data_IF_775986494246
#
_entry.id   IF_775986494246
#
_cell.length_a   1.000
_cell.length_b   1.000
_cell.length_c   1.000
_cell.angle_alpha   90.00
_cell.angle_beta   90.00
_cell.angle_gamma   90.00
#
_symmetry.space_group_name_H-M   'P 1'
#
loop_
_entity.id
_entity.type
_entity.pdbx_description
1 polymer ?
#
# COMPACT_ATOMS: atom_id res chain seq x y z
N UNK A 1 96.18 13.38 14.47
CA UNK A 1 95.05 13.76 15.48
C UNK A 1 94.47 15.10 14.49
N UNK A 2 93.30 14.45 13.60
CA UNK A 2 92.22 15.56 12.74
C UNK A 2 91.04 14.67 11.97
N UNK A 3 89.95 15.01 12.54
CA UNK A 3 88.88 15.12 11.57
C UNK A 3 88.88 14.26 10.29
N UNK A 4 87.84 13.74 10.01
CA UNK A 4 87.06 13.32 9.03
C UNK A 4 85.89 12.21 8.96
N UNK A 5 84.92 12.72 8.68
CA UNK A 5 83.10 11.83 9.35
C UNK A 5 83.18 10.65 8.18
N UNK A 6 82.05 10.23 8.36
CA UNK A 6 81.37 9.41 7.47
C UNK A 6 79.55 9.57 7.51
N UNK A 7 78.91 9.94 6.94
CA UNK A 7 77.49 9.72 6.74
C UNK A 7 76.85 8.40 6.58
N UNK A 8 75.53 8.04 6.90
CA UNK A 8 74.49 7.26 6.51
C UNK A 8 73.84 7.13 7.72
N UNK A 9 71.90 6.85 7.47
CA UNK A 9 71.40 7.44 6.41
C UNK A 9 70.23 7.56 7.27
N UNK A 10 69.22 8.22 6.87
CA UNK A 10 67.80 8.68 7.68
C UNK A 10 67.05 7.38 7.86
N UNK A 11 66.50 6.87 8.51
CA UNK A 11 65.42 6.12 8.68
C UNK A 11 64.24 7.14 8.48
N UNK A 12 63.20 6.89 7.47
CA UNK A 12 61.95 7.62 7.40
C UNK A 12 60.87 6.39 8.13
N UNK A 13 60.27 7.02 9.46
CA UNK A 13 59.21 6.65 10.17
C UNK A 13 58.16 6.36 8.97
N UNK A 14 57.71 5.61 8.27
CA UNK A 14 56.44 5.27 7.98
C UNK A 14 55.08 5.59 8.65
N UNK A 15 54.98 6.92 8.35
CA UNK A 15 53.30 6.88 9.15
C UNK A 15 52.39 6.10 8.15
N UNK A 16 52.07 4.76 9.20
CA UNK A 16 51.01 4.52 8.38
C UNK A 16 49.67 5.71 8.54
N UNK A 17 48.74 5.54 7.10
CA UNK A 17 47.74 5.84 6.86
C UNK A 17 46.43 5.53 7.79
N UNK A 18 45.21 6.61 8.13
CA UNK A 18 44.71 6.01 8.90
C UNK A 18 43.78 5.38 8.00
N UNK A 19 43.74 3.89 8.24
CA UNK A 19 43.12 2.54 7.29
C UNK A 19 41.64 3.41 6.73
N UNK A 20 41.46 3.05 5.79
CA UNK A 20 39.84 3.64 4.96
C UNK A 20 38.78 2.82 5.49
N UNK A 21 38.21 3.63 5.66
CA UNK A 21 36.97 3.03 6.84
C UNK A 21 36.13 2.42 5.40
N UNK A 22 35.84 1.01 5.14
CA UNK A 22 34.74 0.92 4.38
C UNK A 22 33.69 1.52 4.63
N UNK A 23 32.94 2.08 3.15
CA UNK A 23 32.12 2.82 3.06
C UNK A 23 30.83 2.03 4.20
N UNK A 24 30.21 2.55 5.12
CA UNK A 24 28.82 1.55 5.59
C UNK A 24 28.32 1.22 4.55
N UNK A 25 27.44 0.03 4.72
CA UNK A 25 26.58 -0.52 3.70
C UNK A 25 25.33 0.31 3.26
N UNK A 26 24.87 1.17 2.25
CA UNK A 26 23.38 1.56 2.70
C UNK A 26 22.74 0.99 3.20
N UNK A 27 21.54 1.51 4.15
CA UNK A 27 20.46 1.07 4.50
C UNK A 27 19.24 0.11 3.75
N UNK A 28 19.30 -0.75 4.34
CA UNK A 28 18.64 -1.97 3.65
C UNK A 28 17.73 -2.66 4.34
N UNK A 29 16.64 -3.17 4.26
CA UNK A 29 15.30 -3.80 4.43
C UNK A 29 15.25 -5.53 4.43
N UNK A 30 15.46 -6.40 4.97
CA UNK A 30 14.93 -7.69 4.56
C UNK A 30 13.60 -7.82 4.38
N UNK A 31 13.41 -8.72 3.77
CA UNK A 31 12.20 -9.30 3.36
C UNK A 31 11.61 -10.68 3.37
N UNK A 32 12.63 -11.09 4.80
CA UNK A 32 12.18 -12.61 4.33
C UNK A 32 11.42 -12.74 5.52
N UNK A 33 9.98 -13.75 5.51
CA UNK A 33 8.97 -14.03 6.20
C UNK A 33 9.51 -14.38 7.47
N UNK A 34 10.16 -15.31 8.14
CA UNK A 34 11.21 -15.92 8.92
C UNK A 34 11.45 -14.44 10.02
N UNK A 35 11.90 -13.44 9.93
CA UNK A 35 11.82 -12.13 10.44
C UNK A 35 10.94 -11.57 10.95
N UNK A 36 9.92 -11.61 10.50
CA UNK A 36 8.38 -11.54 10.69
C UNK A 36 7.15 -12.05 11.51
N UNK A 37 7.98 -13.31 11.72
CA UNK A 37 7.03 -14.50 12.81
C UNK A 37 6.49 -14.38 13.84
N UNK A 38 6.75 -13.05 14.68
CA UNK A 38 5.88 -12.71 16.08
C UNK A 38 4.58 -12.48 16.30
N UNK A 39 4.59 -12.23 17.06
CA UNK A 39 3.04 -11.78 17.15
C UNK A 39 2.27 -10.59 16.13
N UNK A 40 0.85 -11.06 15.99
CA UNK A 40 0.26 -9.90 15.51
C UNK A 40 0.77 -8.59 16.11
N UNK A 41 0.91 -7.53 15.21
CA UNK A 41 0.88 -6.21 15.98
C UNK A 41 -0.37 -5.45 16.25
N UNK A 42 -0.18 -4.76 16.84
CA UNK A 42 -1.44 -3.57 16.81
C UNK A 42 -1.47 -3.15 15.42
N UNK A 43 -2.71 -3.03 14.90
CA UNK A 43 -3.38 -2.34 14.41
C UNK A 43 -5.14 -1.57 14.80
N UNK A 44 -4.75 -0.54 14.66
CA UNK A 44 -6.38 0.12 14.93
C UNK A 44 -6.86 0.21 13.96
N UNK A 45 -8.24 -0.17 14.33
CA UNK A 45 -9.60 -0.27 13.81
C UNK A 45 -9.94 0.61 12.79
N UNK A 46 -9.63 0.45 11.21
CA UNK A 46 -9.85 1.52 10.53
C UNK A 46 -11.39 2.40 11.15
N UNK A 47 -11.37 3.94 10.81
CA UNK A 47 -12.38 4.28 10.47
C UNK A 47 -12.92 5.41 9.55
N UNK A 48 -13.41 5.75 8.69
CA UNK A 48 -13.87 6.35 7.67
C UNK A 48 -13.83 8.16 8.43
N UNK A 49 -12.75 8.64 7.67
CA UNK A 49 -12.80 10.29 7.65
C UNK A 49 -13.81 10.52 6.24
N UNK A 50 -14.20 10.22 5.57
CA UNK A 50 -14.69 11.10 4.44
C UNK A 50 -14.47 10.30 3.23
N UNK A 51 -15.04 10.94 2.01
CA UNK A 51 -14.83 10.33 0.80
C UNK A 51 -15.00 11.23 -0.11
N UNK A 52 -14.54 10.55 -1.90
CA UNK A 52 -14.50 11.20 -2.75
C UNK A 52 -14.84 10.68 -4.30
N UNK A 53 -15.09 11.18 -5.20
CA UNK A 53 -15.47 10.29 -6.33
C UNK A 53 -14.53 10.84 -7.79
N UNK A 54 -14.39 9.98 -8.29
CA UNK A 54 -13.80 10.26 -10.01
C UNK A 54 -15.15 9.73 -10.56
N UNK A 55 -15.33 10.96 -11.99
CA UNK A 55 -16.53 10.56 -12.76
C UNK A 55 -15.75 10.23 -14.22
N UNK A 56 -17.02 9.75 -14.79
CA UNK A 56 -16.53 9.47 -16.43
C UNK A 56 -15.67 10.07 -17.11
N UNK A 57 -15.90 11.69 -16.60
CA UNK A 57 -14.62 11.87 -17.34
C UNK A 57 -13.24 12.49 -16.55
N UNK A 58 -12.78 11.67 -15.34
CA UNK A 58 -11.92 11.45 -14.20
C UNK A 58 -11.78 13.02 -13.85
N UNK A 59 -12.72 13.63 -13.52
CA UNK A 59 -13.10 14.72 -12.86
C UNK A 59 -13.30 14.46 -10.99
N UNK A 60 -12.45 15.29 -10.33
CA UNK A 60 -13.20 15.08 -8.71
C UNK A 60 -14.02 15.38 -8.31
N UNK A 61 -14.89 14.82 -7.68
CA UNK A 61 -15.80 15.25 -6.46
C UNK A 61 -15.89 14.77 -4.95
N UNK A 62 -15.82 15.83 -4.70
CA UNK A 62 -15.61 15.70 -3.10
C UNK A 62 -16.86 15.32 -2.29
N UNK A 63 -17.55 13.86 -2.82
CA UNK A 63 -18.52 13.37 -2.81
C UNK A 63 -18.83 11.95 -3.17
N UNK A 64 -20.05 11.17 -2.66
CA UNK A 64 -20.22 10.26 -2.90
C UNK A 64 -20.99 9.33 -4.20
N UNK A 65 -21.00 10.59 -5.18
CA UNK A 65 -21.84 10.30 -6.12
C UNK A 65 -21.61 8.89 -6.95
N UNK A 66 -20.49 8.44 -7.03
CA UNK A 66 -19.49 7.11 -7.69
C UNK A 66 -19.84 6.13 -7.05
N UNK A 67 -20.42 6.08 -5.22
CA UNK A 67 -20.66 5.22 -4.55
C UNK A 67 -22.06 4.09 -5.13
N UNK A 68 -21.81 2.53 -5.44
CA UNK A 68 -22.57 1.61 -5.73
C UNK A 68 -23.49 1.16 -4.31
N UNK A 69 -24.53 0.12 -4.74
CA UNK A 69 -25.17 -0.20 -3.88
C UNK A 69 -25.37 -1.96 -4.19
N UNK A 70 -24.15 -2.97 -3.81
CA UNK A 70 -24.39 -4.03 -3.96
C UNK A 70 -25.73 -4.43 -3.76
N UNK A 71 -25.99 -5.09 -5.07
CA UNK A 71 -27.36 -5.94 -5.39
C UNK A 71 -27.10 -7.79 -5.94
N UNK A 72 -27.23 -8.48 -4.85
CA UNK A 72 -27.26 -9.60 -5.51
C UNK A 72 -28.44 -9.94 -6.27
N UNK A 73 -28.18 -11.23 -6.88
CA UNK A 73 -29.39 -12.23 -7.61
C UNK A 73 -29.90 -12.29 -6.39
N UNK A 74 -31.47 -12.12 -6.89
CA UNK A 74 -32.84 -12.71 -6.16
C UNK A 74 -32.19 -13.82 -5.36
N UNK A 75 -32.82 -14.42 -3.95
CA UNK A 75 -32.63 -15.72 -3.19
C UNK A 75 -33.71 -16.73 -3.94
N UNK A 76 -34.75 -16.24 -4.47
CA UNK A 76 -35.76 -16.62 -5.32
C UNK A 76 -35.57 -17.16 -6.50
N UNK A 77 -34.44 -16.53 -7.20
CA UNK A 77 -33.67 -16.72 -8.81
C UNK A 77 -33.54 -17.86 -9.13
N UNK A 78 -32.79 -17.80 -10.40
CA UNK A 78 -31.75 -18.80 -10.46
C UNK A 78 -30.40 -18.53 -10.54
N UNK A 79 -29.81 -19.50 -10.15
CA UNK A 79 -28.13 -18.77 -10.38
C UNK A 79 -27.50 -17.84 -10.98
N UNK A 80 -26.72 -17.35 -10.63
CA UNK A 80 -25.88 -16.29 -11.36
C UNK A 80 -25.55 -16.95 -12.81
N UNK A 81 -25.79 -15.87 -13.40
CA UNK A 81 -25.25 -16.61 -15.13
C UNK A 81 -24.59 -15.43 -15.73
N UNK A 82 -23.82 -14.17 -15.53
CA UNK A 82 -23.45 -13.05 -15.61
C UNK A 82 -22.49 -13.31 -16.93
N UNK A 83 -22.69 -12.37 -18.04
CA UNK A 83 -21.52 -13.11 -19.05
C UNK A 83 -20.49 -11.39 -18.65
N UNK A 84 -19.68 -11.91 -18.64
CA UNK A 84 -18.52 -10.72 -18.50
C UNK A 84 -17.78 -10.29 -19.81
N UNK A 85 -18.17 -11.06 -20.88
CA UNK A 85 -17.57 -10.34 -22.01
C UNK A 85 -18.66 -10.12 -22.82
N UNK A 86 -19.88 -9.81 -22.67
CA UNK A 86 -20.99 -8.54 -22.85
C UNK A 86 -20.31 -7.25 -23.16
N UNK A 87 -20.28 -6.28 -24.10
CA UNK A 87 -20.27 -4.92 -24.67
C UNK A 87 -18.51 -5.04 -24.71
N UNK A 88 -17.90 -6.25 -24.80
CA UNK A 88 -16.29 -6.07 -24.91
C UNK A 88 -16.42 -6.09 -26.57
N UNK A 89 -15.29 -5.11 -27.08
CA UNK A 89 -14.64 -3.88 -27.02
C UNK A 89 -15.48 -2.94 -26.99
N UNK A 90 -17.25 -2.76 -27.79
CA UNK A 90 -17.30 -1.32 -28.43
C UNK A 90 -18.10 -0.59 -26.75
N UNK A 91 -18.13 -1.47 -25.71
CA UNK A 91 -18.64 -0.52 -24.67
C UNK A 91 -17.92 -0.55 -23.58
N UNK A 92 -16.76 -0.83 -23.67
CA UNK A 92 -15.53 -0.17 -22.63
C UNK A 92 -14.88 0.95 -22.83
N UNK A 93 -14.60 1.60 -21.63
CA UNK A 93 -14.12 2.71 -21.75
C UNK A 93 -12.85 3.14 -21.36
N UNK A 94 -11.91 2.39 -21.34
CA UNK A 94 -10.75 2.06 -20.46
C UNK A 94 -10.07 3.54 -19.60
N UNK A 95 -9.39 3.26 -18.37
CA UNK A 95 -8.73 5.08 -18.13
C UNK A 95 -7.49 5.02 -19.04
N UNK A 96 -7.03 6.12 -19.00
CA UNK A 96 -5.77 6.02 -19.83
C UNK A 96 -4.69 6.11 -18.59
N UNK A 97 -3.79 5.04 -18.62
CA UNK A 97 -2.53 4.97 -17.82
C UNK A 97 -1.73 5.16 -18.57
N UNK A 98 -1.42 6.32 -19.20
CA UNK A 98 -0.33 7.14 -19.62
C UNK A 98 -0.33 7.95 -18.73
N UNK A 99 -1.48 8.82 -18.00
CA UNK A 99 -1.91 9.31 -17.31
C UNK A 99 -1.28 9.46 -15.67
N UNK A 100 -0.17 9.87 -15.39
CA UNK A 100 0.43 9.54 -14.12
C UNK A 100 -0.34 10.65 -12.82
N UNK A 101 -1.44 10.18 -12.43
CA UNK A 101 -2.07 10.82 -11.45
C UNK A 101 -1.42 10.95 -9.70
N UNK A 102 -0.91 9.62 -9.36
CA UNK A 102 0.25 10.06 -8.12
C UNK A 102 -1.00 10.03 -6.90
N UNK A 103 -1.03 11.32 -6.50
CA UNK A 103 -1.65 11.08 -5.13
C UNK A 103 -2.65 12.48 -5.18
N UNK A 104 -2.27 12.66 -6.54
CA UNK A 104 -2.94 14.11 -6.68
C UNK A 104 -4.65 14.54 -6.03
N UNK A 105 -5.69 13.80 -6.13
CA UNK A 105 -6.87 13.27 -5.63
C UNK A 105 -6.66 12.95 -4.35
N UNK A 106 -6.46 12.43 -3.90
CA UNK A 106 -5.84 12.29 -2.34
C UNK A 106 -5.44 13.99 -1.47
N UNK A 107 -4.33 13.95 -2.00
CA UNK A 107 -3.98 15.26 -1.59
C UNK A 107 -5.19 16.56 -1.76
N UNK A 108 -5.78 16.21 -2.92
CA UNK A 108 -6.68 17.58 -3.19
C UNK A 108 -7.82 17.01 -2.05
N UNK A 109 -8.05 15.96 -1.22
CA UNK A 109 -9.19 15.75 -0.44
C UNK A 109 -8.82 16.08 0.82
N UNK A 110 -6.82 15.88 1.17
CA UNK A 110 -6.41 16.43 2.39
C UNK A 110 -6.65 18.19 2.56
N UNK A 111 -6.50 18.64 1.44
CA UNK A 111 -6.57 20.19 0.85
C UNK A 111 -8.09 20.85 1.67
N UNK A 112 -9.21 20.10 1.36
CA UNK A 112 -10.39 20.09 1.44
C UNK A 112 -10.66 20.51 3.33
N UNK A 113 -9.98 19.03 3.54
CA UNK A 113 -10.59 18.68 4.79
C UNK A 113 -9.45 18.70 6.11
N UNK A 114 -8.70 19.79 5.64
CA UNK A 114 -7.38 19.89 6.80
C UNK A 114 -7.57 20.22 8.57
N UNK A 115 -8.65 21.19 8.33
CA UNK A 115 -9.03 21.73 9.18
C UNK A 115 -9.87 20.96 10.31
N UNK A 116 -10.38 19.65 10.02
CA UNK A 116 -10.88 18.92 10.75
C UNK A 116 -10.03 17.69 11.18
N UNK A 117 -8.72 17.55 10.52
CA UNK A 117 -7.66 16.68 10.36
C UNK A 117 -7.00 17.06 11.75
N UNK A 118 -6.70 18.31 12.22
CA UNK A 118 -5.67 19.06 13.37
C UNK A 118 -6.32 18.51 14.68
N UNK A 119 -5.22 17.79 15.16
CA UNK A 119 -5.31 17.35 16.36
C UNK A 119 -5.67 15.41 16.59
N UNK A 120 -5.93 14.98 15.18
CA UNK A 120 -6.52 13.94 15.35
C UNK A 120 -5.60 12.70 15.31
N UNK A 121 -4.16 12.90 14.87
CA UNK A 121 -3.06 11.68 14.27
C UNK A 121 -2.12 11.43 15.31
N UNK A 122 -1.82 10.38 15.89
CA UNK A 122 -0.99 9.85 17.15
C UNK A 122 0.13 9.19 16.42
N UNK A 123 0.81 8.62 17.21
CA UNK A 123 2.46 8.05 17.02
C UNK A 123 3.28 7.32 15.64
N UNK A 124 1.93 6.96 14.89
CA UNK A 124 2.07 6.30 13.81
C UNK A 124 0.94 6.64 12.69
N UNK A 125 0.48 7.41 12.29
CA UNK A 125 -1.13 7.49 11.84
C UNK A 125 -1.04 7.43 10.48
N UNK A 126 -1.67 6.60 9.86
CA UNK A 126 -2.18 6.08 8.58
C UNK A 126 -3.31 6.53 8.22
N UNK A 127 -2.99 7.85 7.38
CA UNK A 127 -4.14 8.45 6.26
C UNK A 127 -3.67 8.05 5.00
N UNK A 128 -5.11 7.21 4.54
CA UNK A 128 -4.63 6.63 2.79
C UNK A 128 -6.38 6.32 2.61
N UNK A 129 -6.69 6.08 1.35
CA UNK A 129 -7.55 6.09 0.34
C UNK A 129 -7.81 5.12 -0.49
N UNK A 130 -8.36 4.02 -0.43
CA UNK A 130 -8.86 3.05 -1.56
C UNK A 130 -9.89 3.34 -2.46
N UNK A 131 -9.91 2.46 -3.12
CA UNK A 131 -11.40 2.50 -3.98
C UNK A 131 -12.10 1.46 -3.65
N UNK A 132 -13.62 1.77 -3.23
CA UNK A 132 -14.67 0.51 -2.90
C UNK A 132 -15.51 0.36 -4.06
N UNK A 133 -16.03 -0.69 -3.87
CA UNK A 133 -17.01 -1.18 -5.20
C UNK A 133 -18.52 -0.89 -4.64
N UNK A 134 -18.94 -0.80 -3.96
CA UNK A 134 -20.40 -1.22 -3.32
C UNK A 134 -20.14 -1.04 -2.17
N UNK A 135 -21.27 -0.39 -1.44
CA UNK A 135 -22.04 -0.63 0.12
C UNK A 135 -23.49 -1.32 -0.11
N UNK A 136 -23.55 -2.40 1.09
CA UNK A 136 -24.83 -3.00 1.10
C UNK A 136 -25.48 -2.93 2.11
N UNK A 137 -26.82 -1.98 1.82
CA UNK A 137 -27.57 -1.28 2.53
C UNK A 137 -28.46 -2.57 3.27
N UNK A 138 -28.52 -3.95 3.53
CA UNK A 138 -28.68 -4.99 4.06
C UNK A 138 -28.04 -5.35 5.06
N UNK A 139 -26.95 -5.10 5.30
CA UNK A 139 -26.16 -5.62 6.70
C UNK A 139 -26.45 -4.97 7.84
N UNK A 140 -26.41 -4.77 9.04
CA UNK A 140 -27.18 -4.42 10.69
C UNK A 140 -26.56 -3.33 10.39
N UNK A 141 -24.88 -2.92 10.59
CA UNK A 141 -24.68 -1.55 10.43
C UNK A 141 -24.12 -1.13 9.18
N UNK A 142 -24.93 -0.14 9.10
CA UNK A 142 -24.55 0.28 7.62
C UNK A 142 -23.51 1.36 7.91
N UNK A 143 -23.01 1.66 9.16
CA UNK A 143 -21.55 2.57 9.34
C UNK A 143 -20.59 2.44 8.42
N UNK A 144 -19.81 3.06 7.77
CA UNK A 144 -18.35 2.51 6.86
C UNK A 144 -17.66 2.27 7.62
N UNK A 145 -16.26 1.78 7.64
CA UNK A 145 -16.28 1.07 6.86
C UNK A 145 -17.09 -0.66 6.35
N UNK A 146 -18.27 -0.85 7.86
CA UNK A 146 -18.55 -2.02 7.93
C UNK A 146 -19.66 -2.18 7.00
N UNK A 147 -20.36 -1.32 6.01
CA UNK A 147 -21.41 -1.43 5.40
C UNK A 147 -20.33 -2.03 3.63
N UNK A 148 -19.41 -1.88 3.62
CA UNK A 148 -18.95 -2.29 2.25
C UNK A 148 -18.52 -3.06 1.88
N UNK A 149 -18.37 -3.88 0.31
CA UNK A 149 -18.25 -5.01 0.03
C UNK A 149 -17.47 -4.53 -1.23
N UNK A 150 -16.56 -5.95 -1.06
CA UNK A 150 -15.34 -5.41 -2.18
C UNK A 150 -15.92 -6.85 -3.30
N UNK A 151 -15.83 -6.39 -4.35
CA UNK A 151 -16.12 -7.32 -5.60
C UNK A 151 -15.09 -8.26 -5.91
N UNK A 152 -14.70 -9.55 -6.26
CA UNK A 152 -13.31 -9.70 -6.91
C UNK A 152 -14.15 -11.20 -7.85
N UNK A 153 -13.88 -11.39 -8.63
CA UNK A 153 -13.68 -12.76 -10.21
C UNK A 153 -12.69 -13.82 -9.86
N UNK A 154 -13.19 -14.82 -9.94
CA UNK A 154 -11.86 -16.25 -10.14
C UNK A 154 -12.25 -17.25 -11.39
N UNK A 155 -11.36 -17.84 -11.43
CA UNK A 155 -11.80 -19.06 -12.20
C UNK A 155 -12.44 -19.68 -11.40
N UNK A 156 -13.84 -20.94 -12.00
CA UNK A 156 -13.74 -21.81 -10.96
C UNK A 156 -12.88 -22.92 -10.86
N UNK A 157 -13.13 -23.96 -9.62
CA UNK A 157 -12.18 -24.51 -9.34
C UNK A 157 -13.37 -25.86 -8.88
N UNK A 158 -12.46 -27.25 -9.32
CA UNK A 158 -13.38 -28.26 -8.87
C UNK A 158 -12.25 -28.92 -8.11
N UNK A 159 -11.14 -29.40 -8.42
CA UNK A 159 -10.50 -29.89 -7.23
C UNK A 159 -9.88 -29.39 -6.08
N UNK A 160 -9.34 -29.85 -5.02
CA UNK A 160 -8.88 -29.93 -3.91
C UNK A 160 -7.58 -28.78 -3.82
N UNK A 161 -6.63 -29.15 -4.91
CA UNK A 161 -5.22 -28.95 -5.27
C UNK A 161 -5.83 -27.09 -6.19
N UNK A 162 -6.84 -26.81 -6.84
CA UNK A 162 -7.15 -25.64 -7.22
C UNK A 162 -7.36 -24.90 -5.74
N UNK A 163 -7.89 -25.15 -5.06
CA UNK A 163 -8.88 -24.49 -3.50
C UNK A 163 -7.24 -24.24 -2.95
N UNK A 164 -6.47 -25.13 -2.75
CA UNK A 164 -5.35 -24.87 -2.25
C UNK A 164 -4.63 -23.73 -2.54
N UNK A 165 -4.09 -24.04 -3.76
CA UNK A 165 -3.21 -22.88 -4.50
C UNK A 165 -4.14 -21.48 -4.26
N UNK A 166 -5.63 -21.38 -4.79
CA UNK A 166 -5.89 -20.04 -4.16
C UNK A 166 -6.26 -19.19 -3.31
N UNK A 167 -6.21 -20.20 -1.99
CA UNK A 167 -5.84 -20.05 -0.41
C UNK A 167 -4.93 -19.36 -0.58
N UNK A 168 -3.68 -20.05 -1.02
CA UNK A 168 -2.23 -19.08 -0.93
C UNK A 168 -1.91 -18.28 -1.14
N UNK A 169 -2.57 -18.11 -2.53
CA UNK A 169 -1.40 -17.04 -3.68
C UNK A 169 -2.57 -16.09 -3.96
N UNK A 170 -3.78 -16.15 -4.18
CA UNK A 170 -4.99 -15.33 -4.57
C UNK A 170 -5.14 -14.65 -3.02
N UNK A 171 -5.92 -15.33 -1.99
CA UNK A 171 -6.58 -15.04 -0.53
C UNK A 171 -5.75 -14.50 0.07
N UNK A 172 -4.25 -14.41 0.14
CA UNK A 172 -3.69 -13.52 0.48
C UNK A 172 -4.04 -11.87 0.04
N UNK A 173 -4.06 -11.75 -1.46
CA UNK A 173 -4.06 -10.63 -2.20
C UNK A 173 -5.43 -9.69 -1.58
N UNK A 174 -6.53 -11.07 -1.24
CA UNK A 174 -8.01 -10.09 -0.98
C UNK A 174 -8.03 -9.85 0.44
N UNK A 175 -7.06 -10.80 1.10
CA UNK A 175 -7.23 -10.50 2.86
C UNK A 175 -6.31 -8.78 2.87
N UNK A 176 -5.11 -9.01 2.20
CA UNK A 176 -4.40 -7.56 2.40
C UNK A 176 -5.14 -6.80 1.92
N UNK A 177 -5.85 -6.41 0.82
CA UNK A 177 -6.85 -5.22 0.14
C UNK A 177 -8.16 -5.03 1.21
N UNK A 178 -8.63 -5.71 1.38
CA UNK A 178 -9.72 -5.58 2.12
C UNK A 178 -9.63 -5.63 3.76
N UNK A 179 -8.37 -5.91 4.33
CA UNK A 179 -7.96 -5.93 5.83
C UNK A 179 -7.91 -4.32 6.37
N UNK A 180 -7.03 -3.84 5.06
CA UNK A 180 -6.51 -2.83 5.46
C UNK A 180 -7.94 -1.39 6.11
N UNK A 181 -8.56 -0.97 4.81
CA UNK A 181 -9.51 -0.39 5.29
C UNK A 181 -10.86 -0.84 6.01
N UNK A 182 -10.63 -1.78 6.40
CA UNK A 182 -11.99 -2.77 7.46
C UNK A 182 -12.99 -3.20 6.43
N UNK A 183 -12.86 -3.38 5.12
CA UNK A 183 -13.99 -4.20 4.61
C UNK A 183 -14.28 -5.56 5.03
N UNK A 184 -15.16 -5.47 5.59
CA UNK A 184 -15.38 -7.12 5.84
C UNK A 184 -15.64 -8.20 5.11
N UNK A 185 -16.43 -7.71 4.12
CA UNK A 185 -16.62 -9.23 2.95
C UNK A 185 -16.08 -8.82 1.51
N UNK A 186 -15.47 -9.94 1.14
CA UNK A 186 -15.55 -9.97 -0.52
C UNK A 186 -16.35 -11.48 -0.74
N UNK A 187 -17.09 -10.27 -2.08
CA UNK A 187 -17.97 -11.82 -2.73
C UNK A 187 -17.18 -11.55 -3.70
N UNK A 188 -16.56 -13.20 -4.34
CA UNK A 188 -16.07 -13.84 -5.43
C UNK A 188 -17.41 -14.05 -6.55
N UNK A 189 -17.05 -13.42 -7.38
CA UNK A 189 -17.78 -14.22 -8.46
C UNK A 189 -16.78 -15.51 -9.44
N UNK A 190 -17.18 -16.96 -9.59
CA UNK A 190 -16.09 -17.48 -9.62
C UNK A 190 -17.30 -18.21 -11.69
N UNK A 191 -16.44 -17.83 -12.56
CA UNK A 191 -16.23 -17.77 -13.70
C UNK A 191 -16.02 -19.07 -14.59
N UNK A 192 -16.14 -19.62 -15.36
CA UNK A 192 -16.35 -20.78 -16.48
C UNK A 192 -15.11 -20.56 -17.40
N UNK A 193 -14.87 -21.11 -18.20
CA UNK A 193 -13.77 -21.10 -19.34
C UNK A 193 -14.63 -20.09 -20.55
N UNK A 194 -15.81 -19.86 -20.63
CA UNK A 194 -16.83 -19.76 -21.74
C UNK A 194 -16.83 -18.04 -21.38
N UNK A 195 -16.52 -17.48 -20.54
CA UNK A 195 -16.47 -16.18 -19.17
C UNK A 195 -17.57 -15.35 -18.67
N UNK A 196 -18.40 -17.00 -18.67
CA UNK A 196 -19.81 -16.64 -17.44
C UNK A 196 -19.48 -17.06 -15.64
N UNK A 197 -20.08 -15.65 -14.78
CA UNK A 197 -19.87 -16.11 -13.94
C UNK A 197 -21.11 -16.62 -13.52
N UNK A 198 -20.89 -18.58 -13.41
CA UNK A 198 -22.06 -19.45 -12.58
C UNK A 198 -22.54 -19.30 -11.26
N UNK A 199 -21.36 -19.32 -9.95
CA UNK A 199 -21.83 -19.31 -8.74
C UNK A 199 -20.88 -17.94 -8.04
N UNK A 200 -21.18 -17.63 -6.84
CA UNK A 200 -20.99 -16.88 -5.91
C UNK A 200 -20.33 -17.35 -4.94
N UNK A 201 -20.07 -16.24 -4.44
CA UNK A 201 -19.11 -17.21 -2.51
C UNK A 201 -18.47 -15.84 -2.31
N UNK A 202 -18.97 -15.82 -0.57
CA UNK A 202 -18.70 -14.53 -0.20
C UNK A 202 -17.63 -15.37 1.08
N UNK A 203 -16.38 -14.30 1.05
CA UNK A 203 -15.36 -14.58 1.84
C UNK A 203 -15.34 -13.54 3.12
N UNK A 204 -15.75 -13.71 4.20
CA UNK A 204 -15.43 -12.74 5.44
C UNK A 204 -14.14 -12.11 5.35
N UNK A 205 -13.46 -11.57 5.57
CA UNK A 205 -11.96 -11.02 5.28
C UNK A 205 -11.45 -11.32 6.52
N UNK A 206 -12.06 -11.64 8.12
CA UNK A 206 -11.28 -11.55 9.07
C UNK A 206 -11.12 -13.38 9.70
N UNK A 207 -11.63 -13.85 8.34
CA UNK A 207 -11.81 -15.69 8.34
C UNK A 207 -10.72 -16.39 6.96
N UNK A 208 -10.52 -15.58 6.31
CA UNK A 208 -9.36 -15.92 5.14
C UNK A 208 -8.38 -16.68 5.53
N UNK A 209 -8.10 -16.45 6.68
CA UNK A 209 -6.41 -16.73 6.98
C UNK A 209 -6.56 -18.21 7.86
N UNK A 210 -7.95 -18.45 8.20
CA UNK A 210 -8.50 -19.82 8.55
C UNK A 210 -8.05 -21.15 7.60
N UNK A 211 -8.43 -21.09 6.31
CA UNK A 211 -8.33 -21.51 4.89
C UNK A 211 -6.86 -22.49 5.02
N UNK A 212 -5.91 -21.53 5.27
CA UNK A 212 -3.83 -21.69 5.58
C UNK A 212 -3.77 -21.85 7.35
N UNK A 213 -4.60 -21.89 7.93
CA UNK A 213 -3.63 -21.51 9.16
C UNK A 213 -3.08 -22.87 9.45
N UNK A 214 -3.06 -23.59 9.27
CA UNK A 214 -2.67 -25.39 9.37
C UNK A 214 -1.58 -25.77 8.48
N UNK A 215 -1.68 -24.70 7.48
CA UNK A 215 -0.20 -24.45 6.22
C UNK A 215 0.71 -23.93 6.30
N UNK A 216 1.79 -24.99 6.68
CA UNK A 216 3.09 -24.37 7.01
C UNK A 216 3.82 -23.67 6.49
N UNK A 217 3.40 -23.31 5.05
CA UNK A 217 4.01 -23.01 3.91
C UNK A 217 3.56 -21.78 3.10
N UNK A 218 2.22 -21.23 4.25
CA UNK A 218 1.57 -20.59 3.19
C UNK A 218 1.92 -19.01 4.14
N UNK A 219 1.17 -18.01 3.12
CA UNK A 219 0.94 -16.76 4.60
C UNK A 219 0.60 -17.13 5.88
N UNK A 220 0.78 -16.02 6.62
CA UNK A 220 0.43 -15.53 7.65
C UNK A 220 0.25 -14.19 8.01
N UNK A 221 -1.05 -13.30 8.32
CA UNK A 221 -1.62 -11.99 8.55
C UNK A 221 -0.09 -11.31 9.46
N UNK A 222 0.13 -12.51 10.49
CA UNK A 222 1.51 -11.48 11.08
C UNK A 222 2.31 -10.96 10.68
N UNK A 223 3.03 -11.90 9.85
CA UNK A 223 4.28 -12.03 9.09
C UNK A 223 3.73 -10.52 7.86
N UNK A 224 3.10 -10.56 7.60
CA UNK A 224 2.46 -9.00 6.46
C UNK A 224 2.09 -7.81 7.42
N UNK A 225 1.92 -8.13 8.48
CA UNK A 225 1.63 -6.34 9.02
C UNK A 225 2.86 -6.20 10.17
N UNK A 226 3.81 -7.16 10.30
CA UNK A 226 5.29 -7.24 11.26
C UNK A 226 6.22 -6.17 9.77
N UNK A 227 6.06 -7.04 8.50
CA UNK A 227 6.85 -6.31 7.39
C UNK A 227 6.89 -5.45 7.39
N UNK A 228 5.11 -4.43 7.13
CA UNK A 228 4.42 -3.40 6.89
C UNK A 228 4.97 -2.71 7.95
N UNK A 229 4.88 -2.82 9.47
CA UNK A 229 5.22 -2.14 10.50
C UNK A 229 6.82 -1.66 10.04
N UNK A 230 8.22 -2.72 9.95
CA UNK A 230 9.20 -2.59 9.90
C UNK A 230 9.53 -1.83 8.64
N UNK A 231 8.54 -1.71 7.58
CA UNK A 231 8.90 -1.03 6.35
C UNK A 231 8.39 0.73 6.55
N UNK A 232 7.75 0.45 7.49
CA UNK A 232 7.27 2.63 7.69
C UNK A 232 7.85 2.75 8.75
N UNK A 233 8.75 1.83 9.71
CA UNK A 233 9.85 2.17 10.67
C UNK A 233 11.05 2.70 10.09
N UNK A 234 11.32 1.69 9.00
CA UNK A 234 12.31 1.97 8.27
C UNK A 234 12.14 3.13 7.72
N UNK A 235 11.29 3.25 6.29
CA UNK A 235 11.18 4.52 5.64
C UNK A 235 11.04 6.16 6.64
N UNK A 236 10.32 6.27 8.09
CA UNK A 236 10.83 7.42 8.80
C UNK A 236 12.18 7.48 8.81
N UNK A 237 12.87 6.04 9.63
CA UNK A 237 13.89 6.72 10.04
C UNK A 237 15.53 6.82 8.74
N UNK A 238 14.94 6.50 7.14
CA UNK A 238 15.43 6.93 6.69
C UNK A 238 15.48 8.06 5.98
N UNK A 239 14.20 8.92 5.86
CA UNK A 239 13.57 10.12 5.80
C UNK A 239 13.38 11.17 6.67
N UNK A 240 14.71 11.38 6.61
CA UNK A 240 15.00 12.67 7.73
C UNK A 240 14.51 14.12 7.15
N UNK A 241 14.85 14.51 5.99
CA UNK A 241 14.89 15.90 5.31
C UNK A 241 13.36 16.12 5.18
N UNK A 242 12.91 17.23 5.75
CA UNK A 242 11.29 17.55 5.27
C UNK A 242 12.21 18.52 4.22
N UNK A 243 11.75 18.18 2.73
CA UNK A 243 11.98 18.97 1.63
C UNK A 243 10.59 18.42 0.54
N UNK A 244 9.55 18.79 -0.07
CA UNK A 244 9.15 18.24 -0.64
C UNK A 244 9.32 18.17 -1.73
N UNK A 245 10.89 18.59 -2.24
CA UNK A 245 11.17 18.06 -4.02
C UNK A 245 12.32 17.24 -3.17
N UNK A 246 12.67 16.47 -2.45
CA UNK A 246 13.25 15.39 -1.48
C UNK A 246 12.52 13.96 -2.27
N UNK A 247 12.86 12.83 -2.53
CA UNK A 247 12.71 11.83 -2.86
C UNK A 247 13.35 10.53 -2.37
N UNK A 248 13.24 9.73 -1.19
CA UNK A 248 13.94 8.25 -0.76
C UNK A 248 13.08 7.55 -1.69
N UNK A 249 14.00 6.91 -2.83
CA UNK A 249 13.14 5.79 -4.06
C UNK A 249 13.24 4.86 -3.33
N UNK A 250 12.42 3.51 -2.59
CA UNK A 250 12.29 2.46 -1.61
C UNK A 250 11.87 1.75 -3.04
N UNK A 251 13.12 0.60 -3.40
CA UNK A 251 13.21 -0.42 -4.99
C UNK A 251 13.15 -1.77 -4.07
N UNK A 252 12.09 -2.95 -4.89
CA UNK A 252 12.78 -4.39 -3.80
C UNK A 252 11.88 -4.79 -5.20
N UNK A 253 12.82 -5.87 -5.10
CA UNK A 253 13.00 -7.11 -6.35
C UNK A 253 12.57 -8.83 -5.23
N UNK A 254 11.67 -9.41 -6.12
CA UNK A 254 11.78 -11.08 -4.77
C UNK A 254 13.16 -11.43 -5.19
N UNK A 255 13.16 -11.69 -3.81
CA UNK A 255 14.45 -12.62 -3.28
C UNK A 255 15.58 -11.83 -2.79
N UNK A 256 15.28 -10.21 -2.90
CA UNK A 256 16.14 -9.43 -2.33
C UNK A 256 15.79 -8.50 -1.18
N UNK A 257 16.46 -7.67 -0.52
CA UNK A 257 15.96 -6.61 0.38
C UNK A 257 15.14 -5.19 -0.49
N UNK A 258 14.80 -5.02 0.20
CA UNK A 258 14.42 -3.26 -0.29
C UNK A 258 15.54 -2.31 0.33
N UNK A 259 15.61 -1.50 -1.14
CA UNK A 259 17.06 -0.64 -0.92
C UNK A 259 16.39 0.54 -0.89
N UNK A 260 17.71 1.52 -1.08
CA UNK A 260 16.93 3.26 -0.77
C UNK A 260 18.34 4.07 -1.87
N UNK A 261 17.26 5.14 -2.61
CA UNK A 261 18.18 5.89 -3.23
C UNK A 261 17.58 6.96 -3.43
N UNK A 262 18.30 8.10 -3.15
CA UNK A 262 18.09 9.58 -3.08
C UNK A 262 17.91 10.16 -4.49
N UNK A 263 16.88 10.81 -4.36
CA UNK A 263 16.82 11.78 -5.56
C UNK A 263 16.14 13.47 -5.44
N UNK A 264 16.26 14.49 -6.27
CA UNK A 264 15.76 15.37 -6.38
C UNK A 264 14.64 16.06 -7.70
N UNK A 265 13.76 16.44 -7.61
CA UNK A 265 12.61 17.07 -8.45
C UNK A 265 12.19 16.12 -9.70
N UNK A 266 12.16 16.45 -11.02
CA UNK A 266 11.35 15.65 -11.68
C UNK A 266 12.52 14.07 -11.81
N UNK A 267 12.33 13.10 -12.59
CA UNK A 267 10.88 12.71 -12.58
C UNK A 267 10.05 12.23 -11.18
N UNK A 268 11.25 12.18 -10.29
CA UNK A 268 10.80 11.50 -8.99
C UNK A 268 10.06 12.23 -7.95
N UNK A 269 9.72 13.67 -7.86
CA UNK A 269 9.31 14.23 -6.64
C UNK A 269 7.83 14.34 -7.28
N UNK A 270 7.06 14.19 -6.28
CA UNK A 270 5.35 13.55 -6.43
C UNK A 270 4.26 14.78 -6.01
N UNK A 271 5.17 15.94 -4.65
CA UNK A 271 4.18 16.68 -4.58
C UNK A 271 3.99 17.49 -4.83
N UNK A 272 2.91 18.05 -5.71
CA UNK A 272 2.70 18.88 -6.69
C UNK A 272 2.54 20.58 -5.98
N UNK A 273 2.91 21.46 -6.74
CA UNK A 273 3.03 22.70 -6.40
C UNK A 273 2.09 23.66 -5.47
N UNK A 274 0.74 23.17 -6.21
CA UNK A 274 -0.67 23.39 -5.99
C UNK A 274 -0.75 23.26 -4.30
N UNK A 275 -0.01 22.04 -3.71
CA UNK A 275 -0.69 21.77 -2.47
C UNK A 275 0.78 22.11 -1.87
N UNK A 276 1.99 21.86 -1.86
CA UNK A 276 2.90 22.39 -1.01
C UNK A 276 2.60 24.05 -0.54
N UNK A 277 2.39 25.25 -1.96
CA UNK A 277 2.35 26.46 -1.66
C UNK A 277 0.56 25.99 -0.54
N UNK A 278 -0.21 25.93 -0.63
CA UNK A 278 -0.94 25.96 -0.29
C UNK A 278 -0.48 25.28 1.48
N UNK A 279 -0.12 24.63 1.77
CA UNK A 279 0.14 24.10 3.20
C UNK A 279 1.45 25.04 3.71
N UNK A 280 1.78 25.90 2.85
CA UNK A 280 3.12 26.54 3.53
C UNK A 280 2.18 27.99 3.65
N UNK A 281 1.52 28.44 3.05
CA UNK A 281 1.10 29.79 2.87
C UNK A 281 0.08 29.61 4.64
N UNK A 282 -0.47 28.81 5.10
CA UNK A 282 -0.95 28.39 6.40
C UNK A 282 -0.24 28.42 7.46
N UNK A 283 1.01 27.95 7.70
CA UNK A 283 1.89 28.08 8.58
C UNK A 283 1.99 29.38 9.43
N UNK A 284 2.06 29.43 10.45
CA UNK A 284 2.13 30.82 11.12
C UNK A 284 3.62 31.38 11.18
N UNK A 285 3.52 32.83 10.57
CA UNK A 285 4.95 33.43 10.77
C UNK A 285 6.15 32.97 12.03
N UNK A 286 7.04 32.71 11.96
CA UNK A 286 7.93 32.28 13.00
C UNK A 286 7.56 33.43 14.32
N UNK A 287 7.41 33.51 15.26
CA UNK A 287 7.56 34.95 16.11
C UNK A 287 9.01 35.22 15.80
N UNK A 288 8.53 36.63 15.44
CA UNK A 288 9.62 38.21 15.34
C UNK A 288 10.07 38.02 16.83
N UNK A 289 11.24 37.60 16.86
CA UNK A 289 12.56 37.77 17.53
C UNK A 289 11.99 37.84 19.18
#
# INVERSE_FOLDING_TARGET
MESRGTKREAGEIEVAEPGNKLPRPAPSLPTDPALYSGPFPYYRRPSELGCFSLDAQRQYHGDARALRYYSPPPTNGQSPNFDLRDGYPDRYQPRDEEVQERLDHLLRWLLAHRGQLEGRLGNHPLLFSGEVDCTNPQVPSTQPPTCYVELKTSKEMHSPGQWKSFYRHKLLKWWAQSFLPGVPNVVAGFRNPEGFVCSLKTFRTMEMFEYVRNDRDSWNPSVCMNFCAAFLSFAQNTVVEDDPRLVYLFSWEPGGPVTVSEHRDAPHAFLPPWYVEAVTQDLPSPPKD
#
